data_IF_300931259989
#
_entry.id   IF_300931259989
#
_cell.length_a   1.000
_cell.length_b   1.000
_cell.length_c   1.000
_cell.angle_alpha   90.00
_cell.angle_beta   90.00
_cell.angle_gamma   90.00
#
_symmetry.space_group_name_H-M   'P 1'
#
loop_
_entity.id
_entity.type
_entity.pdbx_description
1 polymer ?
#
# COMPACT_ATOMS: atom_id res chain seq x y z
N UNK A 1 -15.42 16.67 10.52
CA UNK A 1 -14.46 16.49 11.80
C UNK A 1 -15.15 15.28 12.93
N UNK A 2 -16.08 14.62 12.45
CA UNK A 2 -16.68 13.38 13.24
C UNK A 2 -15.58 12.30 12.84
N UNK A 3 -14.63 11.98 12.12
CA UNK A 3 -13.74 10.81 11.33
C UNK A 3 -12.61 10.67 12.89
N UNK A 4 -11.94 11.17 12.79
CA UNK A 4 -10.94 10.52 14.09
C UNK A 4 -11.77 9.98 15.14
N UNK A 5 -12.47 10.75 16.02
CA UNK A 5 -13.48 10.75 17.20
C UNK A 5 -14.58 9.62 17.49
N UNK A 6 -14.85 9.61 16.03
CA UNK A 6 -16.04 7.88 16.07
C UNK A 6 -14.69 6.78 15.76
N UNK A 7 -13.72 6.76 14.56
CA UNK A 7 -12.89 6.15 14.56
C UNK A 7 -12.26 5.80 16.30
N UNK A 8 -12.12 6.93 16.93
CA UNK A 8 -11.18 6.08 18.17
C UNK A 8 -12.45 5.84 18.89
N UNK A 9 -13.39 5.86 19.38
CA UNK A 9 -14.12 5.44 19.52
C UNK A 9 -15.05 3.77 19.30
N UNK A 10 -14.59 3.15 17.90
CA UNK A 10 -14.04 1.74 17.85
C UNK A 10 -13.25 1.17 18.11
N UNK A 11 -12.13 2.11 18.71
CA UNK A 11 -10.46 1.48 18.93
C UNK A 11 -10.59 0.93 20.14
N UNK A 12 -11.44 2.25 21.28
CA UNK A 12 -11.20 1.99 22.59
C UNK A 12 -12.89 0.99 23.03
N UNK A 13 -13.56 0.99 22.41
CA UNK A 13 -14.41 -0.09 22.93
C UNK A 13 -14.36 -1.79 22.41
N UNK A 14 -13.42 -1.53 21.65
CA UNK A 14 -13.17 -2.89 20.58
C UNK A 14 -12.09 -3.54 20.28
N UNK A 15 -11.51 -4.02 21.73
CA UNK A 15 -9.98 -4.32 22.01
C UNK A 15 -9.30 -5.18 20.43
N UNK A 16 -9.95 -6.11 20.10
CA UNK A 16 -9.37 -7.30 19.48
C UNK A 16 -8.65 -6.33 18.27
N UNK A 17 -9.63 -5.38 17.89
CA UNK A 17 -8.83 -4.66 16.44
C UNK A 17 -7.28 -4.11 16.46
N UNK A 18 -7.27 -3.41 17.84
CA UNK A 18 -6.13 -2.76 17.59
C UNK A 18 -4.70 -4.03 18.59
N UNK A 19 -5.63 -4.76 19.31
CA UNK A 19 -4.34 -6.00 19.62
C UNK A 19 -3.63 -6.85 18.58
N UNK A 20 -4.94 -6.94 17.33
CA UNK A 20 -3.91 -7.83 16.17
C UNK A 20 -3.63 -7.46 15.69
N UNK A 21 -3.72 -5.63 15.05
CA UNK A 21 -2.69 -4.79 14.65
C UNK A 21 -1.32 -4.40 15.38
N UNK A 22 -1.49 -4.38 16.51
CA UNK A 22 0.08 -4.59 17.46
C UNK A 22 0.42 -5.32 17.32
N UNK A 23 -0.26 -6.98 17.41
CA UNK A 23 0.54 -8.06 17.00
C UNK A 23 1.50 -8.09 15.26
N UNK A 24 0.77 -7.84 14.94
CA UNK A 24 1.76 -7.41 13.29
C UNK A 24 2.71 -6.82 13.38
N UNK A 25 2.31 -5.41 14.05
CA UNK A 25 3.14 -4.13 13.98
C UNK A 25 4.36 -4.46 14.69
N UNK A 26 4.26 -5.28 15.89
CA UNK A 26 5.18 -5.90 16.86
C UNK A 26 6.42 -6.16 15.72
N UNK A 27 5.52 -7.82 14.76
CA UNK A 27 6.66 -8.56 14.01
C UNK A 27 7.10 -7.51 12.80
N UNK A 28 6.70 -6.50 11.97
CA UNK A 28 6.86 -5.62 11.60
C UNK A 28 8.18 -5.09 11.56
N UNK A 29 8.22 -4.76 13.10
CA UNK A 29 9.13 -3.78 13.38
C UNK A 29 10.50 -4.45 14.06
N UNK A 30 9.59 -5.66 14.18
CA UNK A 30 10.83 -6.49 14.50
C UNK A 30 11.59 -7.31 13.29
N UNK A 31 10.82 -7.33 11.77
CA UNK A 31 11.76 -7.65 10.53
C UNK A 31 12.55 -6.11 10.07
N UNK A 32 12.10 -5.29 10.55
CA UNK A 32 12.62 -3.96 10.28
C UNK A 32 13.96 -3.63 10.70
N UNK A 33 13.96 -3.93 12.49
CA UNK A 33 15.29 -4.29 13.13
C UNK A 33 16.49 -4.97 12.29
N UNK A 34 16.23 -6.16 11.91
CA UNK A 34 16.77 -7.00 11.52
C UNK A 34 16.68 -7.28 9.86
N UNK A 35 16.47 -5.95 9.05
CA UNK A 35 16.32 -5.78 8.13
C UNK A 35 17.54 -6.23 6.78
N UNK A 36 17.47 -7.52 6.47
CA UNK A 36 18.47 -7.30 5.94
C UNK A 36 18.88 -6.67 3.99
N UNK A 37 17.97 -6.08 4.08
CA UNK A 37 17.90 -4.68 3.17
C UNK A 37 18.67 -3.40 3.37
N UNK A 38 18.70 -3.47 4.23
CA UNK A 38 19.84 -2.27 4.94
C UNK A 38 21.59 -2.96 4.58
N UNK A 39 21.24 -3.79 5.04
CA UNK A 39 22.62 -4.61 4.71
C UNK A 39 22.82 -4.79 3.49
N UNK A 40 22.12 -5.25 2.52
CA UNK A 40 22.25 -5.88 1.21
C UNK A 40 21.94 -4.72 0.24
N UNK A 41 22.00 -3.41 0.52
CA UNK A 41 21.91 -1.63 0.07
C UNK A 41 23.48 -1.35 0.36
N UNK A 42 23.81 -1.73 1.30
CA UNK A 42 25.64 -1.49 1.45
C UNK A 42 26.57 -2.45 0.54
N UNK A 43 26.33 -3.45 0.45
CA UNK A 43 26.69 -4.14 -0.89
C UNK A 43 26.14 -4.84 -2.60
N UNK A 44 24.99 -3.96 -2.50
CA UNK A 44 25.16 -3.29 -3.80
C UNK A 44 25.65 -1.39 -4.78
N UNK A 45 26.21 -1.19 -3.00
CA UNK A 45 26.76 0.17 -3.59
C UNK A 45 27.76 0.40 -4.74
N UNK A 46 28.33 -0.93 -4.70
CA UNK A 46 28.92 -0.69 -6.75
C UNK A 46 28.25 -0.41 -7.79
N UNK A 47 26.73 -0.38 -7.60
CA UNK A 47 26.00 -0.31 -8.89
C UNK A 47 25.48 1.21 -8.72
N UNK A 48 25.87 2.03 -7.78
CA UNK A 48 25.39 3.37 -7.06
C UNK A 48 26.73 4.33 -7.39
N UNK A 49 26.59 5.19 -8.86
CA UNK A 49 27.55 5.86 -9.49
C UNK A 49 27.29 7.16 -8.58
N UNK A 50 28.44 7.96 -8.50
CA UNK A 50 28.05 9.34 -8.19
C UNK A 50 26.97 10.33 -8.10
N UNK A 51 26.41 10.30 -9.46
CA UNK A 51 24.93 11.06 -9.87
C UNK A 51 23.81 9.27 -10.06
N UNK A 52 22.86 10.15 -9.01
CA UNK A 52 21.64 8.88 -9.20
C UNK A 52 20.84 9.10 -10.56
N UNK A 53 21.34 9.50 -11.90
CA UNK A 53 20.79 9.50 -13.01
C UNK A 53 21.80 8.37 -13.64
N UNK A 54 22.80 8.28 -13.33
CA UNK A 54 23.94 7.07 -13.92
C UNK A 54 23.21 5.92 -13.65
N UNK A 55 23.06 5.52 -12.45
CA UNK A 55 22.98 4.65 -11.55
C UNK A 55 21.70 3.80 -12.19
N UNK A 56 20.55 4.55 -11.99
CA UNK A 56 19.10 4.71 -12.91
C UNK A 56 19.44 4.10 -14.29
N UNK A 57 19.67 4.70 -14.80
CA UNK A 57 20.08 4.49 -16.34
C UNK A 57 21.19 2.89 -16.63
N UNK A 58 22.32 2.74 -15.78
CA UNK A 58 23.12 1.56 -16.06
C UNK A 58 22.32 0.50 -15.36
N UNK A 59 21.14 0.38 -14.18
CA UNK A 59 20.55 -0.34 -13.45
C UNK A 59 19.29 -0.62 -14.49
N UNK A 60 18.52 0.19 -15.23
CA UNK A 60 17.68 -0.36 -15.98
C UNK A 60 18.13 -0.89 -17.29
N UNK A 61 19.28 -0.87 -18.00
CA UNK A 61 20.12 -1.66 -18.98
C UNK A 61 20.72 -2.64 -18.50
N UNK A 62 21.10 -3.08 -17.37
CA UNK A 62 21.22 -4.35 -16.81
C UNK A 62 20.26 -4.94 -16.56
N UNK A 63 19.33 -4.91 -15.47
CA UNK A 63 17.92 -5.37 -15.33
C UNK A 63 17.26 -5.54 -16.65
N UNK A 64 16.60 -4.45 -17.41
CA UNK A 64 15.62 -4.76 -18.30
C UNK A 64 16.35 -5.18 -19.67
N UNK A 65 17.23 -5.79 -19.58
CA UNK A 65 17.55 -6.61 -20.89
C UNK A 65 16.42 -7.31 -21.90
N UNK A 66 16.32 -7.66 -23.05
CA UNK A 66 15.12 -8.40 -23.36
C UNK A 66 15.09 -9.94 -23.07
N UNK A 67 16.51 -10.48 -22.55
CA UNK A 67 16.67 -12.07 -21.81
C UNK A 67 15.78 -12.02 -20.23
N UNK A 68 15.88 -10.77 -19.79
CA UNK A 68 15.62 -10.87 -18.38
C UNK A 68 14.14 -10.51 -18.18
N UNK A 69 13.37 -9.67 -19.03
CA UNK A 69 12.21 -9.50 -18.58
C UNK A 69 11.03 -10.48 -18.51
N UNK A 70 11.33 -11.39 -19.00
CA UNK A 70 10.22 -12.84 -18.92
C UNK A 70 10.70 -13.14 -17.09
N UNK A 71 11.70 -13.58 -16.97
CA UNK A 71 12.18 -13.97 -16.22
C UNK A 71 11.94 -12.90 -14.30
N UNK A 72 12.04 -11.70 -14.86
CA UNK A 72 11.66 -10.60 -14.19
C UNK A 72 9.76 -10.37 -13.65
N UNK A 73 8.82 -10.20 -14.66
CA UNK A 73 7.65 -10.92 -15.09
C UNK A 73 7.14 -11.86 -13.84
N UNK A 74 7.66 -13.14 -14.66
CA UNK A 74 7.63 -14.29 -13.73
C UNK A 74 7.87 -13.89 -12.26
N UNK A 75 8.72 -13.61 -11.83
CA UNK A 75 9.37 -13.51 -10.54
C UNK A 75 8.51 -12.54 -9.82
N UNK A 76 7.92 -11.32 -10.30
CA UNK A 76 6.96 -10.48 -10.01
C UNK A 76 5.68 -11.37 -10.04
N UNK A 77 5.25 -12.26 -10.44
CA UNK A 77 3.87 -13.27 -10.98
C UNK A 77 4.04 -14.17 -9.82
N UNK A 78 5.12 -14.91 -9.53
CA UNK A 78 4.94 -15.75 -8.64
C UNK A 78 5.62 -15.36 -6.89
N UNK A 79 6.08 -14.06 -6.77
CA UNK A 79 5.94 -13.19 -5.39
C UNK A 79 4.78 -12.58 -4.80
N UNK A 80 3.89 -12.05 -5.98
CA UNK A 80 2.81 -11.62 -6.05
C UNK A 80 1.80 -12.89 -5.16
N UNK A 81 1.97 -13.87 -6.33
CA UNK A 81 1.01 -15.39 -6.09
C UNK A 81 1.13 -15.29 -4.45
N UNK A 82 2.62 -15.60 -3.75
CA UNK A 82 2.91 -16.01 -2.50
C UNK A 82 2.22 -14.76 -1.44
N UNK A 83 3.20 -13.82 -1.34
CA UNK A 83 2.24 -12.41 -0.92
C UNK A 83 0.57 -13.04 -1.04
N UNK A 84 0.06 -12.73 -1.77
CA UNK A 84 -1.20 -13.01 -1.73
C UNK A 84 -2.09 -13.91 -1.40
N UNK A 85 -1.45 -15.71 -1.40
CA UNK A 85 -1.75 -16.18 -0.43
C UNK A 85 -1.18 -16.02 0.99
N UNK A 86 -0.43 -15.43 1.44
CA UNK A 86 0.06 -15.37 3.10
C UNK A 86 -0.82 -13.98 3.66
N UNK A 87 -0.83 -13.17 3.12
CA UNK A 87 -1.93 -12.20 3.05
C UNK A 87 -3.41 -12.22 3.29
N UNK A 88 -3.78 -13.13 2.50
CA UNK A 88 -5.21 -13.66 2.44
C UNK A 88 -5.82 -14.42 4.11
N UNK A 89 -4.46 -15.26 3.81
CA UNK A 89 -4.62 -16.17 5.41
C UNK A 89 -4.82 -15.73 6.43
N UNK A 90 -3.66 -14.54 6.66
CA UNK A 90 -3.65 -13.50 7.88
C UNK A 90 -5.02 -12.70 8.03
N UNK A 91 -5.33 -12.00 7.30
CA UNK A 91 -5.93 -11.25 7.04
C UNK A 91 -7.47 -11.30 6.93
N UNK A 92 -7.79 -12.18 6.22
CA UNK A 92 -9.44 -12.66 5.73
C UNK A 92 -10.39 -12.68 6.82
N UNK A 93 -9.49 -13.60 7.78
CA UNK A 93 -10.41 -13.64 9.02
C UNK A 93 -10.34 -12.19 10.16
N UNK A 94 -9.66 -11.11 9.74
CA UNK A 94 -9.14 -10.31 10.35
C UNK A 94 -10.16 -9.18 9.71
N UNK A 95 -10.52 -9.24 8.41
CA UNK A 95 -11.42 -7.96 7.75
C UNK A 95 -12.83 -8.51 8.35
N UNK A 96 -13.13 -9.29 8.37
CA UNK A 96 -14.20 -10.51 8.85
C UNK A 96 -14.80 -9.66 10.14
N UNK A 97 -13.81 -9.63 11.03
CA UNK A 97 -13.87 -8.95 12.42
C UNK A 97 -14.21 -7.77 12.11
N UNK A 98 -12.96 -6.61 11.63
CA UNK A 98 -13.51 -5.40 11.54
C UNK A 98 -14.86 -4.83 10.69
N UNK A 99 -15.32 -5.86 9.89
CA UNK A 99 -17.02 -5.85 9.15
C UNK A 99 -17.31 -5.82 10.51
N UNK A 100 -17.67 -6.87 11.19
CA UNK A 100 -19.04 -7.09 11.96
C UNK A 100 -18.75 -5.66 13.18
N UNK A 101 -17.91 -5.31 13.47
CA UNK A 101 -17.69 -4.16 14.66
C UNK A 101 -17.97 -2.89 14.04
N UNK A 102 -17.63 -2.84 12.75
CA UNK A 102 -18.09 -1.76 11.81
C UNK A 102 -19.84 -1.44 12.09
N UNK A 103 -20.23 -3.06 11.91
CA UNK A 103 -21.54 -2.95 11.92
C UNK A 103 -22.44 -2.58 13.57
N UNK A 104 -21.65 -2.98 14.46
CA UNK A 104 -21.55 -2.88 15.96
C UNK A 104 -22.17 -4.33 16.65
N UNK A 105 -21.65 -5.60 15.82
CA UNK A 105 -22.12 -6.88 15.94
C UNK A 105 -20.98 -7.20 16.83
N UNK A 106 -21.05 -7.95 18.02
CA UNK A 106 -20.29 -8.56 19.21
C UNK A 106 -19.36 -9.95 18.45
N UNK A 107 -18.47 -10.07 18.56
CA UNK A 107 -17.22 -10.74 18.00
C UNK A 107 -16.36 -11.29 18.76
N UNK A 108 -16.56 -12.69 18.33
CA UNK A 108 -15.41 -13.70 19.07
C UNK A 108 -14.45 -14.83 17.74
N UNK A 109 -14.09 -15.26 18.46
CA UNK A 109 -12.70 -16.12 17.64
C UNK A 109 -14.12 -17.06 16.57
N UNK A 110 -14.83 -17.42 16.33
CA UNK A 110 -15.54 -18.04 15.73
C UNK A 110 -15.73 -17.00 14.29
N UNK A 111 -15.72 -16.24 14.69
CA UNK A 111 -16.21 -14.94 13.18
C UNK A 111 -15.14 -14.98 12.27
N UNK A 112 -14.06 -15.15 13.51
CA UNK A 112 -12.52 -15.08 12.60
C UNK A 112 -12.49 -16.20 11.62
N UNK A 113 -12.60 -17.62 12.22
CA UNK A 113 -12.50 -18.68 11.34
C UNK A 113 -13.50 -18.78 10.53
N UNK A 114 -14.99 -18.17 10.43
CA UNK A 114 -15.68 -18.16 9.37
C UNK A 114 -15.63 -17.02 8.16
N UNK A 115 -14.95 -16.06 8.46
CA UNK A 115 -14.08 -15.10 7.58
C UNK A 115 -13.22 -15.64 7.13
N UNK A 116 -12.19 -16.22 7.77
CA UNK A 116 -11.16 -17.24 6.82
C UNK A 116 -11.82 -17.97 5.95
N UNK A 117 -12.95 -18.90 6.09
CA UNK A 117 -13.57 -20.31 5.24
C UNK A 117 -14.31 -19.48 4.19
N UNK A 118 -14.83 -18.05 4.41
CA UNK A 118 -15.99 -17.60 3.26
C UNK A 118 -14.89 -16.94 2.28
N UNK A 119 -14.02 -15.56 3.11
CA UNK A 119 -13.35 -14.99 2.63
C UNK A 119 -11.98 -15.26 1.96
N UNK A 120 -11.09 -15.82 2.46
CA UNK A 120 -9.92 -16.44 1.92
C UNK A 120 -9.27 -16.41 -0.01
N UNK A 121 -10.70 -17.18 -0.90
CA UNK A 121 -10.83 -16.95 -2.38
C UNK A 121 -10.42 -15.79 -2.54
N UNK A 122 -11.72 -14.84 -1.88
CA UNK A 122 -12.30 -14.04 -2.99
C UNK A 122 -10.79 -12.93 -2.57
N UNK A 123 -10.65 -12.47 -0.84
CA UNK A 123 -9.31 -12.28 -0.59
C UNK A 123 -8.04 -12.16 -1.49
N UNK A 124 -8.03 -13.43 -1.73
CA UNK A 124 -6.30 -13.26 -2.08
C UNK A 124 -6.49 -13.07 -3.62
N UNK A 125 -7.69 -13.11 -4.82
CA UNK A 125 -8.00 -12.57 -5.59
C UNK A 125 -7.52 -11.01 -5.45
N UNK A 126 -8.39 -10.49 -4.27
CA UNK A 126 -8.15 -9.01 -4.52
C UNK A 126 -6.48 -8.63 -3.97
N UNK A 127 -5.92 -9.46 -3.15
CA UNK A 127 -4.34 -9.55 -2.85
C UNK A 127 -3.22 -9.38 -3.55
N UNK A 128 -3.75 -10.57 -4.65
CA UNK A 128 -2.82 -10.96 -5.88
C UNK A 128 -3.01 -9.83 -6.88
N UNK A 129 -4.17 -8.94 -6.93
CA UNK A 129 -4.22 -7.98 -8.01
C UNK A 129 -3.54 -6.85 -7.20
N UNK A 130 -3.83 -6.58 -6.25
CA UNK A 130 -3.11 -5.30 -5.40
C UNK A 130 -1.57 -5.54 -5.85
N UNK A 131 -0.81 -6.70 -5.04
CA UNK A 131 0.54 -6.92 -5.37
C UNK A 131 1.14 -6.74 -6.58
N UNK A 132 0.42 -7.50 -7.68
CA UNK A 132 0.52 -7.25 -8.87
C UNK A 132 0.65 -6.64 -9.33
N UNK A 133 -0.37 -5.26 -9.15
CA UNK A 133 -0.36 -3.62 -9.56
C UNK A 133 0.86 -3.56 -8.99
N UNK A 134 0.91 -3.30 -7.55
CA UNK A 134 2.21 -2.66 -6.86
C UNK A 134 2.95 -3.07 -7.37
N UNK A 135 3.60 -4.61 -7.75
CA UNK A 135 5.03 -5.01 -7.83
C UNK A 135 5.50 -4.39 -9.46
N UNK A 136 4.22 -4.38 -10.19
CA UNK A 136 4.82 -4.29 -11.66
C UNK A 136 4.66 -2.54 -11.72
N UNK A 137 3.89 -2.26 -10.95
CA UNK A 137 4.25 -0.35 -10.66
C UNK A 137 5.41 -0.09 -9.99
N UNK A 138 6.26 -0.72 -8.92
CA UNK A 138 7.44 -0.27 -8.69
C UNK A 138 8.08 -0.50 -9.50
N UNK A 139 8.54 -1.88 -9.74
CA UNK A 139 9.47 -2.63 -10.45
C UNK A 139 9.74 -1.77 -12.04
N UNK A 140 8.63 -1.01 -12.62
CA UNK A 140 8.81 -0.46 -14.54
C UNK A 140 9.28 1.31 -13.37
N UNK A 141 9.02 1.66 -12.40
CA UNK A 141 9.32 2.79 -12.36
C UNK A 141 10.90 3.42 -12.78
N UNK A 142 11.79 2.41 -12.49
CA UNK A 142 13.27 3.01 -13.01
C UNK A 142 13.46 3.24 -14.63
N UNK A 143 12.59 2.30 -15.44
CA UNK A 143 12.52 2.52 -16.80
C UNK A 143 11.57 3.62 -17.12
N UNK A 144 10.62 4.38 -16.17
CA UNK A 144 9.87 5.35 -16.72
C UNK A 144 11.01 6.81 -16.47
N UNK A 145 11.66 6.44 -15.54
CA UNK A 145 12.97 7.27 -15.10
C UNK A 145 13.86 7.89 -16.19
N UNK A 146 14.23 6.16 -17.08
CA UNK A 146 15.51 6.31 -17.76
C UNK A 146 15.77 7.04 -19.12
N UNK A 147 14.13 7.45 -20.15
CA UNK A 147 14.68 8.58 -20.61
C UNK A 147 14.47 10.04 -20.28
N UNK A 148 14.09 10.27 -18.87
CA UNK A 148 14.22 11.73 -18.47
C UNK A 148 15.88 11.93 -18.28
N UNK A 149 16.64 10.92 -17.78
CA UNK A 149 17.75 11.42 -17.06
C UNK A 149 18.80 10.98 -18.25
N UNK A 150 18.35 10.22 -19.66
CA UNK A 150 18.98 10.42 -20.90
C UNK A 150 18.69 12.15 -21.39
N UNK A 151 17.85 12.37 -21.40
CA UNK A 151 17.62 14.15 -21.77
C UNK A 151 18.44 15.08 -20.94
N UNK A 152 18.62 14.58 -19.21
CA UNK A 152 18.91 15.54 -18.31
C UNK A 152 20.45 15.47 -18.90
N UNK A 153 20.98 14.45 -18.74
CA UNK A 153 22.67 14.29 -19.51
C UNK A 153 23.07 14.90 -20.30
N UNK A 154 22.17 14.54 -21.75
CA UNK A 154 22.55 15.36 -22.73
C UNK A 154 22.41 16.65 -23.10
N UNK A 155 21.33 17.29 -22.43
CA UNK A 155 21.64 18.78 -22.19
C UNK A 155 22.58 19.80 -20.91
N UNK A 156 22.94 18.91 -20.08
CA UNK A 156 24.38 19.19 -19.35
C UNK A 156 25.50 19.11 -20.29
N UNK A 157 25.56 18.41 -20.85
CA UNK A 157 26.78 18.19 -22.11
C UNK A 157 26.40 19.00 -22.88
N UNK A 158 25.50 19.29 -23.32
CA UNK A 158 25.04 20.48 -24.34
C UNK A 158 26.07 21.75 -23.75
N UNK A 159 25.90 22.03 -22.23
CA UNK A 159 25.86 23.37 -22.03
C UNK A 159 24.56 24.13 -21.57
N UNK A 160 23.25 23.53 -22.19
CA UNK A 160 22.55 24.22 -22.22
C UNK A 160 21.75 24.38 -20.77
N UNK A 161 20.72 25.27 -20.36
CA UNK A 161 19.80 25.43 -19.17
C UNK A 161 18.83 24.01 -19.06
N UNK A 162 19.24 23.10 -18.12
CA UNK A 162 18.74 22.48 -17.77
C UNK A 162 17.16 22.08 -16.91
N UNK A 163 16.57 23.82 -16.88
CA UNK A 163 15.27 23.83 -15.97
C UNK A 163 14.21 22.90 -17.14
N UNK A 164 13.96 23.47 -18.06
CA UNK A 164 13.14 22.61 -18.62
C UNK A 164 12.61 21.30 -18.46
N UNK A 165 14.21 20.69 -18.27
CA UNK A 165 13.95 19.11 -18.14
C UNK A 165 13.91 19.05 -16.17
N UNK A 166 13.98 19.76 -15.67
CA UNK A 166 13.67 19.77 -13.98
C UNK A 166 12.23 19.96 -14.20
N UNK A 167 11.14 20.47 -14.72
CA UNK A 167 10.17 20.68 -15.04
C UNK A 167 9.41 19.10 -15.37
N UNK A 168 9.92 18.88 -16.37
CA UNK A 168 9.28 17.56 -16.92
C UNK A 168 9.44 16.22 -15.46
N UNK A 169 10.43 16.42 -14.65
CA UNK A 169 11.13 15.71 -14.13
C UNK A 169 9.74 15.82 -12.72
N UNK A 170 9.27 17.06 -12.48
CA UNK A 170 8.16 17.26 -11.23
C UNK A 170 7.09 16.32 -11.77
N UNK A 171 6.86 17.04 -13.27
CA UNK A 171 5.43 16.65 -14.38
C UNK A 171 5.58 14.90 -13.83
N UNK A 172 6.64 13.89 -14.10
CA UNK A 172 6.87 12.87 -13.96
C UNK A 172 6.23 12.38 -12.90
N UNK A 173 6.90 12.86 -11.89
CA UNK A 173 6.97 12.37 -10.18
C UNK A 173 5.41 12.83 -9.67
N UNK A 174 4.60 13.59 -10.13
CA UNK A 174 3.68 13.96 -10.41
C UNK A 174 2.75 12.93 -10.63
N UNK A 175 2.71 12.46 -11.92
CA UNK A 175 2.37 11.35 -12.41
C UNK A 175 2.67 9.97 -11.58
N UNK A 176 3.68 9.35 -11.42
CA UNK A 176 3.94 8.56 -10.69
C UNK A 176 3.15 8.43 -8.72
N UNK A 177 2.84 9.76 -8.47
CA UNK A 177 2.22 9.63 -7.20
C UNK A 177 0.72 9.71 -7.29
N UNK A 178 0.31 10.52 -8.64
CA UNK A 178 -1.11 10.60 -8.86
C UNK A 178 -1.44 8.65 -8.85
N UNK A 179 -0.67 8.17 -9.85
CA UNK A 179 -0.90 6.36 -10.28
C UNK A 179 -0.67 5.77 -8.97
N UNK A 180 -0.13 5.69 -8.18
CA UNK A 180 0.24 5.24 -6.61
C UNK A 180 -1.45 5.61 -6.06
N UNK A 181 -1.50 7.03 -5.92
CA UNK A 181 -2.86 6.59 -5.26
C UNK A 181 -4.09 6.20 -5.89
N UNK A 182 -3.97 6.46 -6.93
CA UNK A 182 -5.01 5.43 -7.67
C UNK A 182 -5.55 4.34 -7.51
N UNK A 183 -3.69 3.53 -7.76
CA UNK A 183 -3.93 1.90 -6.83
C UNK A 183 -4.49 1.59 -5.56
N UNK A 184 -3.78 2.73 -4.87
CA UNK A 184 -4.06 2.21 -3.89
C UNK A 184 -5.49 2.65 -2.82
N UNK A 185 -6.78 3.47 -3.73
CA UNK A 185 -7.67 4.14 -3.84
C UNK A 185 -8.33 2.74 -4.28
N UNK A 186 -8.16 2.22 -5.51
CA UNK A 186 -9.20 1.48 -5.69
C UNK A 186 -9.01 0.14 -5.04
N UNK A 187 -7.80 -0.32 -4.42
CA UNK A 187 -7.95 -1.87 -3.87
C UNK A 187 -8.48 -1.41 -2.04
N UNK A 188 -8.34 -0.02 -1.50
CA UNK A 188 -9.14 -0.03 -0.53
C UNK A 188 -10.70 -0.29 -0.01
N UNK A 189 -11.09 0.30 -0.94
CA UNK A 189 -12.61 -0.50 -1.30
C UNK A 189 -13.03 -1.66 -1.46
N UNK A 190 -11.96 -2.35 -2.17
CA UNK A 190 -12.43 -4.14 -2.76
C UNK A 190 -12.89 -4.68 -1.90
N UNK A 191 -11.98 -4.31 -0.37
CA UNK A 191 -12.21 -5.37 0.69
C UNK A 191 -13.11 -5.55 1.61
N UNK A 192 -13.50 -4.16 2.18
CA UNK A 192 -14.82 -3.83 2.42
C UNK A 192 -15.82 -4.55 1.47
N UNK A 193 -16.10 -4.84 0.25
CA UNK A 193 -16.86 -5.19 -0.86
C UNK A 193 -17.63 -6.51 -0.83
N UNK A 194 -16.09 -7.54 -0.51
CA UNK A 194 -16.09 -8.86 -0.58
C UNK A 194 -17.14 -9.69 0.56
N UNK A 195 -17.02 -8.45 1.82
CA UNK A 195 -18.02 -9.14 2.94
C UNK A 195 -19.18 -8.41 2.96
N UNK A 196 -19.70 -7.19 2.18
CA UNK A 196 -21.00 -6.84 2.00
C UNK A 196 -21.97 -7.64 1.03
N UNK A 197 -21.12 -8.21 -0.19
CA UNK A 197 -22.06 -8.41 -0.88
C UNK A 197 -21.82 -9.87 -1.48
N UNK A 198 -22.50 -11.11 -1.66
CA UNK A 198 -22.24 -12.19 -2.00
C UNK A 198 -21.77 -12.49 -3.21
N UNK A 199 -22.61 -12.01 -4.66
CA UNK A 199 -22.46 -11.26 -6.16
C UNK A 199 -21.88 -10.33 -6.55
N UNK A 200 -20.70 -10.34 -7.25
CA UNK A 200 -20.02 -9.16 -7.71
C UNK A 200 -19.48 -8.49 -7.16
N UNK A 201 -18.81 -8.85 -6.02
CA UNK A 201 -18.04 -7.80 -4.90
C UNK A 201 -17.23 -6.55 -5.61
N UNK A 202 -16.53 -6.94 -6.40
CA UNK A 202 -15.02 -6.08 -7.01
C UNK A 202 -16.02 -4.99 -7.98
N UNK A 203 -16.71 -5.61 -9.16
CA UNK A 203 -17.71 -4.86 -9.85
C UNK A 203 -18.71 -3.97 -8.69
N UNK A 204 -18.98 -4.24 -7.55
CA UNK A 204 -19.65 -3.07 -6.83
C UNK A 204 -18.92 -2.12 -6.21
N UNK A 205 -17.35 -2.71 -5.61
CA UNK A 205 -16.20 -1.87 -5.39
C UNK A 205 -16.25 -0.94 -6.28
N UNK A 206 -15.35 -1.12 -7.92
CA UNK A 206 -15.05 -0.37 -8.90
C UNK A 206 -16.16 0.75 -9.02
N UNK A 207 -17.63 0.43 -9.02
CA UNK A 207 -18.59 1.65 -8.74
C UNK A 207 -18.52 2.69 -8.08
N UNK A 208 -18.23 2.01 -6.84
CA UNK A 208 -18.73 2.81 -5.59
C UNK A 208 -17.43 3.60 -5.57
N UNK A 209 -16.00 2.85 -5.87
CA UNK A 209 -14.92 4.21 -6.24
C UNK A 209 -15.38 5.02 -7.16
N UNK A 210 -15.73 4.89 -7.90
CA UNK A 210 -16.11 5.64 -9.41
C UNK A 210 -16.68 7.21 -9.33
N UNK A 211 -18.13 6.49 -8.47
CA UNK A 211 -19.37 7.34 -8.32
C UNK A 211 -18.51 8.77 -7.16
N UNK A 212 -17.92 8.03 -5.99
CA UNK A 212 -17.29 9.21 -4.71
C UNK A 212 -15.65 9.39 -4.84
N UNK A 213 -15.10 8.77 -6.24
CA UNK A 213 -13.72 9.27 -5.99
C UNK A 213 -13.09 10.40 -5.41
N UNK A 214 -13.29 11.42 -5.47
CA UNK A 214 -13.07 12.87 -5.33
C UNK A 214 -13.41 13.07 -3.68
N UNK A 215 -14.43 12.88 -3.52
CA UNK A 215 -14.94 13.05 -1.84
C UNK A 215 -14.18 12.25 -0.94
N UNK A 216 -13.46 11.20 -1.14
CA UNK A 216 -12.67 10.23 -0.66
C UNK A 216 -10.79 10.49 -0.87
N UNK A 217 -10.41 11.27 -2.15
CA UNK A 217 -9.02 11.29 -2.48
C UNK A 217 -8.42 12.19 -1.20
N UNK A 218 -9.24 13.21 -0.64
CA UNK A 218 -8.66 14.28 0.04
C UNK A 218 -8.35 13.18 1.33
N UNK A 219 -9.20 12.26 1.81
CA UNK A 219 -8.54 11.48 3.26
C UNK A 219 -8.29 10.20 2.80
N UNK A 220 -7.76 9.80 1.61
CA UNK A 220 -7.19 8.67 1.41
C UNK A 220 -5.66 9.10 1.25
N UNK A 221 -5.55 10.43 0.54
CA UNK A 221 -4.11 11.22 0.55
C UNK A 221 -3.56 11.88 1.72
N UNK A 222 -4.46 12.25 2.96
CA UNK A 222 -3.94 11.96 4.06
C UNK A 222 -3.46 11.46 4.79
N UNK A 223 -4.34 10.66 4.88
CA UNK A 223 -3.67 8.98 5.87
C UNK A 223 -2.67 8.62 4.89
N UNK A 224 -2.30 8.38 3.42
CA UNK A 224 -1.01 8.57 2.76
C UNK A 224 -0.11 9.56 3.57
N UNK A 225 -0.16 10.03 3.49
CA UNK A 225 0.93 12.03 4.16
C UNK A 225 1.01 11.86 5.57
N UNK A 226 0.29 11.07 6.13
CA UNK A 226 0.25 10.44 7.62
C UNK A 226 1.26 9.49 7.74
N UNK A 227 1.21 7.93 6.66
CA UNK A 227 2.33 7.05 6.59
C UNK A 227 3.97 7.84 6.15
N UNK A 228 3.53 8.61 5.20
CA UNK A 228 5.02 9.47 5.54
C UNK A 228 5.69 10.19 6.19
N UNK A 229 5.01 10.95 7.21
CA UNK A 229 5.66 11.54 8.49
C UNK A 229 5.90 10.39 9.36
N UNK A 230 4.91 8.99 9.55
CA UNK A 230 5.54 7.86 10.02
C UNK A 230 7.11 7.52 9.77
N UNK A 231 7.21 7.44 8.31
CA UNK A 231 8.75 7.15 8.01
C UNK A 231 9.55 8.15 7.97
N UNK A 232 9.27 9.08 7.94
CA UNK A 232 10.28 10.54 8.31
C UNK A 232 10.76 10.59 9.19
N UNK A 233 9.47 10.28 10.52
CA UNK A 233 10.15 10.24 11.81
C UNK A 233 10.97 9.29 12.39
N UNK A 234 10.60 7.87 11.90
CA UNK A 234 11.60 6.90 11.93
C UNK A 234 13.13 6.75 11.47
N UNK A 235 13.12 7.79 10.20
CA UNK A 235 14.28 7.68 9.69
C UNK A 235 14.95 9.16 9.98
N UNK A 236 14.48 9.51 11.10
CA UNK A 236 15.18 10.87 11.56
C UNK A 236 15.53 9.92 13.61
N UNK A 237 15.09 8.69 13.54
CA UNK A 237 15.66 8.22 14.93
C UNK A 237 16.66 7.63 14.47
N UNK A 238 17.97 7.68 15.26
CA UNK A 238 19.26 6.80 15.05
C UNK A 238 19.26 5.88 16.08
N UNK A 239 18.79 6.35 17.32
CA UNK A 239 18.58 5.16 18.30
C UNK A 239 17.75 3.98 18.17
N UNK A 240 18.07 2.57 17.62
CA UNK A 240 17.39 1.83 17.16
C UNK A 240 16.23 1.23 18.17
N UNK A 241 16.38 1.44 19.46
CA UNK A 241 15.43 0.88 20.25
C UNK A 241 14.13 1.99 20.81
N UNK A 242 14.67 3.41 20.63
CA UNK A 242 13.79 4.31 20.22
C UNK A 242 12.82 4.01 19.39
N UNK A 243 13.70 3.87 17.92
CA UNK A 243 12.78 4.01 16.70
C UNK A 243 11.53 2.53 17.06
N UNK A 244 12.40 1.57 17.10
CA UNK A 244 11.63 0.65 17.72
C UNK A 244 10.10 0.86 18.64
N UNK A 245 10.33 1.40 19.42
CA UNK A 245 9.16 1.96 20.33
C UNK A 245 8.35 2.68 19.95
N UNK A 246 8.87 3.42 19.44
CA UNK A 246 8.02 5.12 18.70
C UNK A 246 7.22 4.76 17.25
N UNK A 247 8.22 3.61 16.81
CA UNK A 247 7.62 2.75 15.24
C UNK A 247 6.38 1.66 15.77
N UNK A 248 6.39 1.05 16.75
CA UNK A 248 5.21 0.15 17.27
C UNK A 248 4.15 0.76 17.37
N UNK A 249 4.18 2.25 18.13
CA UNK A 249 3.11 3.29 18.50
C UNK A 249 2.38 3.52 16.91
N UNK A 250 3.28 3.97 16.31
CA UNK A 250 2.95 4.51 15.34
C UNK A 250 2.79 3.89 13.83
N UNK A 251 3.09 2.85 14.08
CA UNK A 251 2.39 1.94 13.02
C UNK A 251 1.42 0.98 13.39
N UNK A 252 0.95 0.74 14.85
CA UNK A 252 -0.49 0.45 15.60
C UNK A 252 -1.23 1.22 15.28
N UNK A 253 -1.17 2.66 15.19
CA UNK A 253 -2.23 3.69 15.27
C UNK A 253 -2.80 3.74 13.83
N UNK A 254 -1.31 3.76 12.95
CA UNK A 254 -2.05 3.93 11.36
C UNK A 254 -2.86 2.60 10.77
N UNK A 255 -2.45 1.33 11.10
CA UNK A 255 -2.74 0.53 10.28
C UNK A 255 -4.09 0.14 10.88
N UNK A 256 -4.00 0.52 12.42
CA UNK A 256 -5.78 0.68 12.90
C UNK A 256 -6.35 1.68 11.94
N UNK A 257 -6.21 2.70 12.08
CA UNK A 257 -6.91 3.70 11.45
C UNK A 257 -7.47 2.76 9.73
N UNK A 258 -5.84 2.63 9.18
CA UNK A 258 -6.36 1.91 8.04
C UNK A 258 -7.26 1.18 7.73
N UNK A 259 -7.19 -0.13 8.77
CA UNK A 259 -7.93 -0.99 8.52
C UNK A 259 -9.77 -0.96 8.82
N UNK A 260 -10.01 0.26 9.61
CA UNK A 260 -11.05 0.71 9.85
C UNK A 260 -11.78 1.44 8.86
N UNK A 261 -10.99 2.34 8.67
CA UNK A 261 -11.37 3.99 7.39
C UNK A 261 -12.04 3.53 6.29
N UNK A 262 -11.69 2.21 5.40
CA UNK A 262 -12.39 1.56 4.20
C UNK A 262 -13.65 0.96 4.88
N UNK A 263 -13.90 0.05 5.61
CA UNK A 263 -15.01 -0.25 5.94
C UNK A 263 -16.40 0.38 6.45
N UNK A 264 -15.68 1.43 7.55
CA UNK A 264 -16.26 2.79 7.98
C UNK A 264 -17.37 3.62 6.53
N UNK A 265 -15.97 3.89 5.94
CA UNK A 265 -15.99 4.76 4.65
C UNK A 265 -16.99 4.07 3.84
N UNK A 266 -17.25 2.69 3.32
CA UNK A 266 -17.88 1.90 2.56
C UNK A 266 -19.29 1.72 2.90
N UNK A 267 -19.37 1.66 3.95
CA UNK A 267 -20.62 1.19 5.07
C UNK A 267 -21.75 2.35 4.45
N UNK A 268 -20.96 3.69 4.66
CA UNK A 268 -21.83 5.05 4.57
C UNK A 268 -21.76 5.29 3.25
N UNK A 269 -21.68 4.95 2.45
CA UNK A 269 -21.03 4.64 0.89
C UNK A 269 -22.12 3.76 0.17
N UNK A 270 -22.69 2.38 0.52
CA UNK A 270 -23.27 1.55 0.11
C UNK A 270 -24.78 2.04 -0.18
N UNK A 271 -25.44 3.03 0.73
CA UNK A 271 -26.87 3.27 0.94
C UNK A 271 -27.83 2.75 -0.59
N UNK A 272 -27.24 3.93 -1.97
CA UNK A 272 -28.18 3.51 -3.09
C UNK A 272 -27.99 2.45 -3.85
N UNK A 273 -27.13 1.53 -2.61
CA UNK A 273 -26.65 0.08 -3.67
C UNK A 273 -27.46 -1.41 -2.81
N UNK A 274 -28.58 -0.64 -1.62
CA UNK A 274 -29.12 -1.65 -0.95
C UNK A 274 -30.56 -1.67 -1.32
N UNK A 275 -31.04 -0.94 -2.15
CA UNK A 275 -31.89 -0.38 -3.22
C UNK A 275 -32.40 -1.64 -3.98
N UNK A 276 -31.05 -2.32 -4.64
CA UNK A 276 -31.54 -2.83 -5.84
C UNK A 276 -31.29 -4.39 -5.40
N UNK A 277 -31.11 -4.91 -4.52
CA UNK A 277 -31.31 -6.43 -4.06
C UNK A 277 -32.43 -6.56 -3.94
#
# INVERSE_FOLDING_TARGET
MNFFSNSLVYFIKKPLIPIYIASISLVYCIIMIFNPVKLLAKYYSSFISDEIGDTVIMFSKTVYNYTNIPYILLGILALSLILALVSSLLFSGYMNIVHLTVKRIKTDFSHYLQGLKKGFFRCSLVFLQLYLSLLLFIGFIPLAFTPFFILRNSVIDAGHDPTIVYILLAVLIFIIIAIFILIYMNFMFKFPSIFHFSKYPIEKANSAVNAKYWRTFGKATLLLFFLVGVFYIMFQIENKVLEFLIGFILYTVYFSFFAVFPFYTFDKLIEPYRVSN
#
